data_IF_082442632550
#
_entry.id   IF_082442632550
#
_cell.length_a   1.000
_cell.length_b   1.000
_cell.length_c   1.000
_cell.angle_alpha   90.00
_cell.angle_beta   90.00
_cell.angle_gamma   90.00
#
_symmetry.space_group_name_H-M   'P 1'
#
loop_
_entity.id
_entity.type
_entity.pdbx_description
1 polymer ?
#
# COMPACT_ATOMS: atom_id res chain seq x y z
N UNK A 1 -21.25 15.71 -11.14
CA UNK A 1 -22.59 15.78 -11.75
C UNK A 1 -22.75 16.18 -13.15
N UNK A 2 -22.48 17.68 -13.45
CA UNK A 2 -22.72 18.21 -14.74
C UNK A 2 -22.64 17.68 -16.26
N UNK A 3 -21.81 16.80 -16.30
CA UNK A 3 -21.50 16.06 -17.09
C UNK A 3 -22.12 14.16 -17.54
N UNK A 4 -23.03 13.70 -16.15
CA UNK A 4 -22.96 12.13 -16.30
C UNK A 4 -21.87 11.11 -16.49
N UNK A 5 -20.45 11.44 -16.46
CA UNK A 5 -19.35 10.68 -16.85
C UNK A 5 -18.63 10.49 -15.82
N UNK A 6 -17.95 9.15 -16.14
CA UNK A 6 -17.29 8.74 -14.43
C UNK A 6 -15.82 9.76 -14.47
N UNK A 7 -15.65 10.00 -13.17
CA UNK A 7 -14.52 11.19 -12.45
C UNK A 7 -13.53 10.79 -13.78
N UNK A 8 -12.64 9.86 -13.88
CA UNK A 8 -11.73 9.10 -14.86
C UNK A 8 -11.39 10.14 -16.24
N UNK A 9 -12.94 10.08 -16.82
CA UNK A 9 -13.46 10.36 -18.05
C UNK A 9 -13.26 11.57 -17.61
N UNK A 10 -13.62 12.71 -16.87
CA UNK A 10 -13.90 14.34 -17.26
C UNK A 10 -12.63 14.39 -16.68
N UNK A 11 -11.69 13.80 -16.14
CA UNK A 11 -10.10 13.90 -15.63
C UNK A 11 -9.36 14.01 -17.25
N UNK A 12 -9.72 12.87 -18.15
CA UNK A 12 -9.49 12.91 -19.55
C UNK A 12 -9.38 14.12 -20.52
N UNK A 13 -10.86 14.42 -20.42
CA UNK A 13 -11.83 15.71 -21.14
C UNK A 13 -11.38 17.18 -20.38
N UNK A 14 -10.97 16.96 -19.60
CA UNK A 14 -11.40 18.42 -18.38
C UNK A 14 -10.38 19.52 -19.24
N UNK A 15 -9.79 19.65 -20.55
CA UNK A 15 -9.02 20.73 -21.08
C UNK A 15 -10.46 21.16 -22.16
N UNK A 16 -11.49 19.88 -22.67
CA UNK A 16 -12.16 20.32 -23.44
C UNK A 16 -13.59 20.63 -23.04
N UNK A 17 -14.08 19.75 -21.56
CA UNK A 17 -15.55 20.06 -20.75
C UNK A 17 -15.39 21.49 -20.15
N UNK A 18 -14.31 21.82 -19.65
CA UNK A 18 -14.16 23.49 -18.93
C UNK A 18 -15.09 23.16 -17.63
N UNK A 19 -14.01 22.24 -17.16
CA UNK A 19 -15.05 21.83 -15.58
C UNK A 19 -14.48 23.01 -14.63
N UNK A 20 -14.41 24.45 -15.03
CA UNK A 20 -14.26 25.24 -14.01
C UNK A 20 -12.86 25.45 -12.85
N UNK A 21 -11.55 24.19 -13.93
CA UNK A 21 -10.16 24.32 -13.31
C UNK A 21 -9.29 25.18 -13.74
N UNK A 22 -8.28 25.87 -13.86
CA UNK A 22 -7.63 26.58 -14.56
C UNK A 22 -6.81 25.53 -15.28
N UNK A 23 -5.95 26.10 -16.21
CA UNK A 23 -5.37 25.16 -17.42
C UNK A 23 -4.33 24.37 -16.69
N UNK A 24 -3.36 25.25 -15.35
CA UNK A 24 -2.09 23.99 -15.06
C UNK A 24 -2.99 23.02 -14.14
N UNK A 25 -3.77 23.00 -13.76
CA UNK A 25 -4.69 21.55 -12.86
C UNK A 25 -5.23 21.37 -13.88
N UNK A 26 -6.07 21.21 -15.06
CA UNK A 26 -6.35 20.83 -16.11
C UNK A 26 -5.33 19.78 -16.80
N UNK A 27 -4.08 20.69 -16.99
CA UNK A 27 -2.75 19.91 -17.49
C UNK A 27 -2.56 19.18 -16.45
N UNK A 28 -2.60 19.03 -15.77
CA UNK A 28 -2.18 17.92 -14.47
C UNK A 28 -3.03 17.22 -14.06
N UNK A 29 -4.43 16.72 -14.61
CA UNK A 29 -5.31 15.75 -14.65
C UNK A 29 -4.78 14.71 -16.03
N UNK A 30 -4.64 15.58 -17.02
CA UNK A 30 -4.12 15.38 -18.09
C UNK A 30 -2.92 14.27 -17.99
N UNK A 31 -1.92 14.73 -17.76
CA UNK A 31 -0.94 14.25 -17.49
C UNK A 31 -0.88 13.23 -16.18
N UNK A 32 -1.66 12.93 -15.17
CA UNK A 32 -1.97 11.69 -14.36
C UNK A 32 -2.77 10.70 -15.20
N UNK A 33 -3.97 11.13 -16.54
CA UNK A 33 -5.07 10.25 -17.14
C UNK A 33 -3.60 9.45 -17.87
N UNK A 34 -2.90 10.25 -18.40
CA UNK A 34 -1.56 9.54 -19.22
C UNK A 34 -0.87 8.85 -18.59
N UNK A 35 -0.35 8.88 -17.34
CA UNK A 35 0.17 8.09 -16.57
C UNK A 35 -0.56 6.56 -16.39
N UNK A 36 -1.82 6.73 -15.86
CA UNK A 36 -2.24 5.67 -15.74
C UNK A 36 -2.78 4.70 -17.32
N UNK A 37 -2.56 5.15 -17.91
CA UNK A 37 -2.82 4.64 -19.01
C UNK A 37 -1.95 3.85 -20.12
N UNK A 38 -0.58 4.68 -19.77
CA UNK A 38 0.39 4.24 -19.82
C UNK A 38 1.23 2.76 -18.98
N UNK A 39 0.13 2.75 -17.77
CA UNK A 39 0.38 1.88 -16.80
C UNK A 39 -0.46 0.63 -17.05
N UNK A 40 -1.57 1.00 -17.63
CA UNK A 40 -2.28 0.05 -17.83
C UNK A 40 -2.09 -1.01 -19.25
N UNK A 41 -1.49 -0.07 -20.30
CA UNK A 41 -0.74 -1.00 -21.49
C UNK A 41 0.44 -1.53 -20.91
N UNK A 42 1.19 -1.41 -20.04
CA UNK A 42 2.49 -1.99 -19.29
C UNK A 42 2.08 -3.55 -18.87
N UNK A 43 0.77 -2.77 -17.59
CA UNK A 43 0.26 -4.35 -17.03
C UNK A 43 -0.03 -5.57 -17.88
N UNK A 44 -0.26 -4.92 -19.28
CA UNK A 44 -0.88 -6.18 -20.36
C UNK A 44 0.05 -6.92 -20.62
N UNK A 45 1.70 -7.24 -19.79
CA UNK A 45 2.43 -7.91 -20.52
C UNK A 45 3.17 -8.01 -19.12
N UNK A 46 2.99 -7.76 -18.26
CA UNK A 46 4.30 -7.92 -17.23
C UNK A 46 3.19 -8.14 -15.77
N UNK A 47 4.43 -8.72 -14.62
CA UNK A 47 4.14 -9.34 -14.14
C UNK A 47 3.14 -8.74 -12.69
N UNK A 48 3.07 -9.27 -11.39
CA UNK A 48 2.45 -7.78 -10.45
C UNK A 48 3.62 -7.25 -9.89
N UNK A 49 5.01 -7.86 -9.76
CA UNK A 49 6.07 -7.27 -9.36
C UNK A 49 6.27 -6.03 -10.30
N UNK A 50 6.41 -6.30 -11.37
CA UNK A 50 7.06 -5.55 -12.08
C UNK A 50 6.19 -4.04 -12.31
N UNK A 51 4.65 -4.54 -12.27
CA UNK A 51 3.65 -3.70 -12.32
C UNK A 51 3.96 -2.35 -11.38
N UNK A 52 3.95 -3.06 -9.93
CA UNK A 52 4.00 -2.50 -8.39
C UNK A 52 5.56 -1.58 -8.73
N UNK A 53 6.40 -2.11 -9.51
CA UNK A 53 8.04 -1.59 -9.50
C UNK A 53 8.05 -0.21 -10.18
N UNK A 54 7.19 -0.51 -11.59
CA UNK A 54 7.03 0.93 -12.27
C UNK A 54 6.05 1.72 -11.60
N UNK A 55 5.01 0.97 -11.08
CA UNK A 55 3.92 2.09 -10.25
C UNK A 55 4.94 3.42 -9.46
N UNK A 56 5.81 2.12 -8.62
CA UNK A 56 6.65 3.30 -7.83
C UNK A 56 7.36 4.31 -8.38
N UNK A 57 8.55 3.50 -9.82
CA UNK A 57 9.42 4.52 -10.21
C UNK A 57 8.68 5.81 -10.87
N UNK A 58 7.39 5.57 -11.21
CA UNK A 58 6.95 6.60 -12.45
C UNK A 58 6.01 7.51 -11.41
N UNK A 59 5.04 7.22 -10.43
CA UNK A 59 4.79 7.98 -9.30
C UNK A 59 5.56 9.04 -8.76
N UNK A 60 7.34 8.61 -8.81
CA UNK A 60 8.45 9.11 -7.61
C UNK A 60 7.74 9.23 -6.33
N UNK A 61 6.76 8.12 -6.08
CA UNK A 61 6.39 8.74 -4.11
C UNK A 61 7.49 7.94 -3.21
N UNK A 62 8.92 7.04 -3.73
CA UNK A 62 10.00 7.09 -2.48
C UNK A 62 11.16 8.37 -2.70
N UNK A 63 10.91 8.97 -3.85
CA UNK A 63 11.70 10.17 -4.16
C UNK A 63 11.01 11.51 -3.32
N UNK A 64 9.40 11.62 -3.31
CA UNK A 64 8.71 11.92 -2.53
C UNK A 64 9.20 12.32 -1.39
N UNK A 65 8.80 10.89 -0.77
CA UNK A 65 8.86 10.75 0.79
C UNK A 65 10.54 10.91 1.14
N UNK A 66 11.47 10.39 0.49
CA UNK A 66 12.70 10.70 1.12
C UNK A 66 13.17 12.43 1.27
N UNK A 67 12.48 13.39 0.66
CA UNK A 67 12.38 14.59 0.47
C UNK A 67 11.88 15.00 1.80
N UNK A 68 10.59 14.28 2.37
CA UNK A 68 9.80 14.84 3.63
C UNK A 68 11.10 14.78 4.56
N UNK A 69 12.21 13.92 4.77
CA UNK A 69 12.90 13.11 5.89
C UNK A 69 12.65 13.18 7.30
N UNK A 70 10.91 13.17 7.68
CA UNK A 70 10.43 12.68 8.88
C UNK A 70 10.96 11.29 9.18
N UNK A 71 10.20 10.74 9.97
CA UNK A 71 10.33 9.71 10.82
C UNK A 71 8.78 9.00 10.25
N UNK A 72 7.50 9.58 9.72
CA UNK A 72 6.98 8.87 9.01
C UNK A 72 6.80 8.92 8.09
N UNK A 73 7.99 9.79 7.34
CA UNK A 73 8.20 9.49 5.86
C UNK A 73 9.09 8.21 5.39
N UNK A 74 9.71 7.68 6.53
CA UNK A 74 10.97 6.86 6.79
C UNK A 74 10.12 5.36 6.30
N UNK A 75 9.09 5.43 7.88
CA UNK A 75 8.19 4.45 8.13
C UNK A 75 7.15 3.96 6.92
N UNK A 76 6.78 5.31 5.91
CA UNK A 76 5.85 4.99 4.66
C UNK A 76 6.79 4.29 3.74
N UNK A 77 8.24 4.22 3.87
CA UNK A 77 8.96 3.75 2.49
C UNK A 77 9.17 2.59 3.01
N UNK A 78 9.86 2.48 4.17
CA UNK A 78 9.33 1.30 4.28
C UNK A 78 8.32 0.07 4.52
N UNK A 79 7.48 0.74 4.74
CA UNK A 79 5.87 0.06 4.23
C UNK A 79 6.16 -0.68 2.57
N UNK A 80 6.23 0.50 1.72
CA UNK A 80 6.37 0.46 0.13
C UNK A 80 7.47 -0.69 0.37
N UNK A 81 8.42 -0.75 0.98
CA UNK A 81 9.69 -2.07 0.68
C UNK A 81 8.93 -3.10 0.84
N UNK A 82 8.50 -3.15 1.55
CA UNK A 82 7.59 -4.32 2.19
C UNK A 82 6.56 -4.98 1.70
N UNK A 83 5.80 -3.89 1.01
CA UNK A 83 4.57 -4.32 0.10
C UNK A 83 5.55 -4.60 -1.25
N UNK A 84 6.74 -4.05 -2.34
CA UNK A 84 7.31 -4.52 -2.76
C UNK A 84 7.73 -6.09 -2.73
N UNK A 85 8.41 -6.46 -1.69
CA UNK A 85 8.67 -7.88 -1.04
C UNK A 85 7.86 -8.34 -1.14
N UNK A 86 6.77 -8.68 -0.37
CA UNK A 86 5.44 -9.26 -0.59
C UNK A 86 5.02 -9.74 -1.76
N UNK A 87 4.67 -8.56 -3.39
CA UNK A 87 4.23 -8.73 -4.44
C UNK A 87 4.96 -10.32 -5.28
N UNK A 88 6.65 -9.56 -4.84
CA UNK A 88 7.68 -10.54 -5.27
C UNK A 88 7.23 -11.83 -4.72
N UNK A 89 7.67 -12.20 -3.54
CA UNK A 89 7.87 -13.82 -3.34
C UNK A 89 6.40 -14.33 -3.29
N UNK A 90 4.96 -13.38 -3.90
CA UNK A 90 3.87 -14.34 -4.75
C UNK A 90 3.91 -14.47 -6.13
N UNK A 91 4.69 -13.17 -6.71
CA UNK A 91 5.37 -13.71 -8.31
C UNK A 91 6.03 -14.70 -8.34
N UNK A 92 6.96 -14.68 -7.18
CA UNK A 92 8.37 -16.01 -7.48
C UNK A 92 7.39 -17.47 -7.00
N UNK A 93 6.60 -17.39 -6.04
CA UNK A 93 5.61 -18.33 -6.00
C UNK A 93 4.82 -18.86 -6.71
N UNK A 94 4.44 -18.05 -7.79
CA UNK A 94 3.85 -18.62 -8.92
C UNK A 94 3.91 -19.04 -9.98
N UNK A 95 5.44 -19.02 -10.09
CA UNK A 95 6.53 -19.56 -11.47
C UNK A 95 5.84 -20.86 -11.16
N UNK A 96 6.29 -21.95 -9.65
CA UNK A 96 5.89 -22.71 -9.27
C UNK A 96 4.26 -23.49 -10.24
N UNK A 97 3.31 -22.73 -10.23
CA UNK A 97 2.00 -23.02 -10.65
C UNK A 97 1.62 -23.36 -11.94
N UNK A 98 1.46 -24.41 -12.74
CA UNK A 98 1.40 -24.42 -14.02
C UNK A 98 -0.15 -23.27 -14.37
N UNK A 99 0.06 -23.13 -15.04
CA UNK A 99 -1.49 -21.67 -15.79
C UNK A 99 -1.19 -20.58 -14.50
N UNK A 100 -0.62 -20.06 -13.94
CA UNK A 100 -0.06 -19.11 -12.81
C UNK A 100 0.38 -18.39 -14.20
N UNK A 101 0.22 -16.96 -14.04
CA UNK A 101 0.49 -15.91 -14.31
C UNK A 101 1.41 -14.58 -13.78
N UNK A 102 0.83 -14.65 -12.52
CA UNK A 102 1.53 -13.67 -11.34
C UNK A 102 1.14 -12.55 -11.65
N UNK A 103 0.19 -12.39 -12.66
CA UNK A 103 -0.54 -10.79 -13.04
C UNK A 103 -0.81 -10.08 -11.78
N UNK A 104 -0.75 -8.77 -11.88
CA UNK A 104 -1.39 -8.06 -10.78
C UNK A 104 -3.30 -8.11 -10.47
N UNK A 105 -3.44 -8.99 -11.15
CA UNK A 105 -5.14 -9.09 -10.89
C UNK A 105 -5.00 -10.05 -9.71
N UNK A 106 -4.69 -11.36 -10.26
CA UNK A 106 -4.50 -12.35 -9.42
C UNK A 106 -3.74 -12.46 -7.72
N UNK A 107 -2.91 -11.30 -8.05
CA UNK A 107 -1.97 -10.99 -6.74
C UNK A 107 -3.42 -10.10 -5.64
N UNK A 108 -4.20 -9.21 -6.41
CA UNK A 108 -5.39 -8.23 -5.87
C UNK A 108 -6.50 -9.57 -5.19
N UNK A 109 -6.68 -10.31 -5.85
CA UNK A 109 -7.72 -11.23 -5.25
C UNK A 109 -7.29 -12.29 -4.01
N UNK A 110 -6.08 -12.90 -4.30
CA UNK A 110 -5.35 -13.08 -3.51
C UNK A 110 -5.68 -12.20 -2.00
N UNK A 111 -5.14 -10.90 -2.18
CA UNK A 111 -4.88 -10.64 -1.12
C UNK A 111 -6.63 -10.00 -0.61
N UNK A 112 -7.73 -9.95 -1.16
CA UNK A 112 -8.98 -9.49 -1.43
C UNK A 112 -9.16 -10.95 -0.17
N UNK A 113 -9.05 -12.22 -0.73
CA UNK A 113 -9.31 -13.41 0.01
C UNK A 113 -9.04 -13.51 1.26
N UNK A 114 -7.68 -13.01 1.66
CA UNK A 114 -6.82 -13.28 2.85
C UNK A 114 -7.63 -12.20 3.55
N UNK A 115 -8.26 -11.45 3.42
CA UNK A 115 -8.86 -10.26 4.23
C UNK A 115 -10.07 -10.39 4.49
N UNK A 116 -11.10 -11.36 3.47
CA UNK A 116 -12.16 -11.96 4.12
C UNK A 116 -12.40 -13.26 4.78
N UNK A 117 -10.97 -13.71 4.59
CA UNK A 117 -11.09 -14.98 5.76
C UNK A 117 -10.89 -14.28 7.14
N UNK A 118 -9.79 -13.34 7.34
CA UNK A 118 -9.95 -12.74 8.55
C UNK A 118 -11.60 -11.99 9.29
N UNK A 119 -11.77 -11.54 8.26
CA UNK A 119 -13.26 -10.89 8.72
C UNK A 119 -14.28 -12.25 9.09
N UNK A 120 -14.32 -13.19 8.04
CA UNK A 120 -15.08 -14.57 8.88
C UNK A 120 -14.90 -14.92 10.14
N UNK A 121 -13.66 -15.03 10.48
CA UNK A 121 -13.31 -15.69 11.39
C UNK A 121 -13.50 -14.74 12.60
N UNK A 122 -14.26 -13.82 12.45
CA UNK A 122 -14.28 -12.87 13.71
C UNK A 122 -15.12 -13.18 14.77
N UNK A 123 -16.17 -13.62 14.04
CA UNK A 123 -17.42 -14.55 14.61
C UNK A 123 -17.62 -15.99 15.43
N UNK A 124 -16.16 -16.09 14.98
CA UNK A 124 -15.99 -18.25 15.59
C UNK A 124 -15.16 -17.60 17.35
N UNK A 125 -16.21 -18.42 17.72
CA UNK A 125 -16.01 -18.21 19.38
C UNK A 125 -14.60 -19.09 19.98
N UNK A 126 -13.87 -20.26 18.88
CA UNK A 126 -12.99 -21.35 18.81
C UNK A 126 -11.81 -20.56 19.91
N UNK A 127 -11.05 -21.20 20.17
CA UNK A 127 -9.95 -20.61 21.34
C UNK A 127 -8.58 -20.58 20.14
N UNK A 128 -7.97 -19.23 20.05
CA UNK A 128 -7.35 -19.22 18.90
C UNK A 128 -6.12 -18.63 19.58
N UNK A 129 -4.89 -18.47 18.95
CA UNK A 129 -3.69 -17.72 19.29
C UNK A 129 -3.80 -16.65 18.15
N UNK A 130 -3.90 -15.10 17.96
CA UNK A 130 -3.44 -13.95 17.17
C UNK A 130 -2.18 -13.83 17.01
N UNK A 131 -1.46 -13.87 16.05
CA UNK A 131 -0.37 -13.45 15.72
C UNK A 131 -0.07 -11.84 15.13
N UNK A 132 0.18 -10.60 15.34
CA UNK A 132 -0.08 -9.89 14.70
C UNK A 132 0.71 -8.80 15.14
N UNK A 133 1.32 -7.93 14.36
CA UNK A 133 2.39 -6.72 14.54
C UNK A 133 1.36 -5.61 15.69
N UNK A 134 2.52 -5.21 16.36
CA UNK A 134 1.92 -3.97 17.25
C UNK A 134 1.16 -2.84 16.57
N UNK A 135 1.15 -2.65 15.21
CA UNK A 135 0.73 -1.68 14.64
C UNK A 135 -0.65 -2.35 13.99
N UNK A 136 -0.89 -3.36 14.20
CA UNK A 136 -2.78 -4.27 13.81
C UNK A 136 -2.65 -4.32 15.54
N UNK A 137 -2.15 -4.48 16.34
CA UNK A 137 -3.23 -4.35 17.72
C UNK A 137 -3.64 -3.33 17.97
N UNK A 138 -3.27 -2.17 17.58
CA UNK A 138 -3.66 -1.13 17.85
C UNK A 138 -5.34 -0.65 18.02
N UNK A 139 -6.14 -0.57 18.74
CA UNK A 139 -7.43 -0.17 19.57
C UNK A 139 -7.66 -1.92 19.64
N UNK A 140 -7.52 -2.62 19.47
CA UNK A 140 -8.09 -4.03 19.85
C UNK A 140 -7.26 -4.33 21.33
N UNK A 141 -8.25 -4.91 21.90
CA UNK A 141 -8.70 -5.49 23.53
C UNK A 141 -8.20 -7.00 23.25
N UNK A 142 -7.48 -7.46 24.41
CA UNK A 142 -6.98 -8.83 24.50
C UNK A 142 -7.19 -9.25 25.78
N UNK A 143 -7.61 -10.64 26.48
CA UNK A 143 -7.40 -10.98 27.70
C UNK A 143 -6.40 -11.77 28.06
N UNK A 144 -5.29 -11.82 26.94
CA UNK A 144 -3.46 -12.16 27.12
C UNK A 144 -3.15 -11.75 26.19
N UNK A 145 -2.01 -11.23 26.15
CA UNK A 145 -0.95 -10.29 25.49
C UNK A 145 0.37 -10.72 25.50
N UNK A 146 0.93 -11.35 24.66
CA UNK A 146 2.55 -11.72 24.66
C UNK A 146 3.30 -10.85 23.52
N UNK A 147 3.95 -9.83 24.28
CA UNK A 147 4.99 -8.89 23.31
C UNK A 147 6.03 -9.94 23.40
N UNK A 148 6.83 -10.47 22.19
CA UNK A 148 7.83 -10.94 21.44
C UNK A 148 8.49 -9.81 21.03
N UNK A 149 10.02 -10.52 21.39
CA UNK A 149 10.96 -9.06 19.89
C UNK A 149 11.40 -7.90 21.08
N UNK A 150 11.28 -8.08 22.03
CA UNK A 150 11.37 -7.26 23.08
C UNK A 150 12.93 -7.32 23.00
N UNK A 151 13.79 -6.57 22.11
CA UNK A 151 15.79 -6.22 22.03
C UNK A 151 15.70 -4.99 21.89
N UNK A 152 16.76 -4.72 22.18
CA UNK A 152 17.51 -3.51 22.61
C UNK A 152 17.87 -3.00 21.44
N UNK A 153 17.27 -1.80 20.86
CA UNK A 153 17.03 -1.16 19.41
C UNK A 153 16.16 -1.56 18.33
N UNK A 154 15.43 -3.04 19.02
CA UNK A 154 14.42 -3.06 17.98
C UNK A 154 12.80 -2.95 18.60
N UNK A 155 12.66 -3.37 19.85
CA UNK A 155 11.45 -2.36 20.61
C UNK A 155 11.97 -2.33 22.09
N UNK A 156 11.68 -0.44 22.08
CA UNK A 156 11.31 0.05 21.62
C UNK A 156 12.75 0.66 19.88
N UNK A 157 12.63 1.45 19.13
CA UNK A 157 13.10 1.59 18.10
C UNK A 157 13.62 2.56 18.56
N UNK A 158 15.73 2.32 17.77
CA UNK A 158 16.48 3.33 18.44
C UNK A 158 15.80 4.37 17.84
N UNK A 159 15.56 4.68 16.63
CA UNK A 159 15.06 5.98 16.48
C UNK A 159 13.97 7.06 17.38
N UNK A 160 13.19 6.29 18.02
CA UNK A 160 12.04 6.95 18.81
C UNK A 160 12.79 6.83 20.21
N UNK A 161 14.47 6.46 20.40
CA UNK A 161 14.67 6.89 22.37
C UNK A 161 15.24 8.24 22.32
N UNK A 162 15.37 9.13 21.01
CA UNK A 162 16.21 10.37 20.99
C UNK A 162 14.93 11.06 21.35
N UNK A 163 13.55 10.96 21.93
CA UNK A 163 13.05 12.00 21.90
C UNK A 163 11.62 11.63 22.56
N UNK A 164 11.22 12.55 23.76
CA UNK A 164 10.31 12.09 24.36
C UNK A 164 8.85 12.02 24.81
N UNK A 165 8.53 12.79 23.48
CA UNK A 165 7.49 12.46 22.22
C UNK A 165 7.47 10.91 21.66
N UNK A 166 8.66 10.52 21.02
CA UNK A 166 8.81 9.23 20.62
C UNK A 166 8.81 7.88 21.42
N UNK A 167 9.26 8.34 22.27
CA UNK A 167 9.20 7.38 23.75
C UNK A 167 7.59 7.23 24.13
N UNK A 168 6.74 8.27 24.50
CA UNK A 168 5.65 8.22 24.76
C UNK A 168 4.52 7.63 23.48
N UNK A 169 4.98 7.98 22.39
CA UNK A 169 4.11 7.38 21.11
C UNK A 169 4.39 5.95 21.42
N UNK A 170 5.42 5.18 21.12
CA UNK A 170 6.23 3.63 21.61
C UNK A 170 5.18 3.02 22.60
N UNK A 171 4.62 3.90 23.56
CA UNK A 171 4.06 3.41 25.17
C UNK A 171 2.37 3.16 25.02
N UNK A 172 2.11 3.96 23.80
CA UNK A 172 1.03 3.41 23.97
C UNK A 172 0.13 2.53 22.86
#
# INVERSE_FOLDING_TARGET
>A
KQHSLPIFEVAERALELQIGVNTGTAQKLSDFVTLIKSLQVFNENANAFEVADEVTKRTRIVVDLKKDGTPEGISKIENIEELLNGIKDFTEGQEEIADATGALTEFLEDVALATDFDNENANDDTPRVSLMTIHLAKGLEFPYVYIVGMEEDLFPSAMNLDSRSGLEEERR
#
